data_IF_869125222823
#
_entry.id   IF_869125222823
#
_cell.length_a   1.000
_cell.length_b   1.000
_cell.length_c   1.000
_cell.angle_alpha   90.00
_cell.angle_beta   90.00
_cell.angle_gamma   90.00
#
_symmetry.space_group_name_H-M   'P 1'
#
loop_
_entity.id
_entity.type
_entity.pdbx_description
1 polymer ?
#
# COMPACT_ATOMS: atom_id res chain seq x y z
N UNK A 1 4.38 -0.44 38.45
CA UNK A 1 3.52 -1.76 37.16
C UNK A 1 4.07 -0.97 35.75
N UNK A 2 4.43 -1.96 34.51
CA UNK A 2 4.89 -1.81 33.19
C UNK A 2 3.40 -1.87 32.52
N UNK A 3 2.97 -1.74 31.75
CA UNK A 3 2.05 -1.71 30.60
C UNK A 3 2.12 -1.97 29.39
N UNK A 4 1.63 -2.68 28.92
CA UNK A 4 2.05 -3.16 27.36
C UNK A 4 1.77 -1.99 26.51
N UNK A 5 2.55 -1.93 25.41
CA UNK A 5 2.30 -1.21 24.52
C UNK A 5 0.92 -1.19 23.70
N UNK A 6 0.01 -0.83 23.64
CA UNK A 6 -1.36 -0.76 22.63
C UNK A 6 -0.63 -1.13 21.26
N UNK A 7 -1.48 -1.69 20.82
CA UNK A 7 -1.87 -2.55 19.26
C UNK A 7 -1.10 -1.14 18.31
N UNK A 8 -2.20 0.23 18.28
CA UNK A 8 -1.41 1.46 17.61
C UNK A 8 -0.52 1.81 17.70
N UNK A 9 0.48 1.65 19.03
CA UNK A 9 1.82 2.24 19.14
C UNK A 9 2.54 1.32 18.36
N UNK A 10 2.66 -0.17 18.64
CA UNK A 10 2.85 -1.14 18.32
C UNK A 10 3.39 -1.02 16.51
N UNK A 11 2.12 -0.65 15.86
CA UNK A 11 1.98 -0.64 14.66
C UNK A 11 3.14 0.54 14.40
N UNK A 12 2.84 2.08 15.20
CA UNK A 12 3.41 2.85 14.28
C UNK A 12 4.73 2.82 14.49
N UNK A 13 5.20 2.55 15.45
CA UNK A 13 6.58 1.55 15.84
C UNK A 13 7.33 0.94 14.59
N UNK A 14 6.31 0.06 14.00
CA UNK A 14 6.91 -0.81 13.29
C UNK A 14 6.96 0.07 11.26
N UNK A 15 5.52 0.55 11.16
CA UNK A 15 5.91 1.54 10.08
C UNK A 15 7.18 2.51 10.15
N UNK A 16 7.34 3.59 11.50
CA UNK A 16 8.78 4.39 11.47
C UNK A 16 10.00 2.89 10.82
N UNK A 17 10.09 2.16 11.46
CA UNK A 17 11.30 1.24 11.05
C UNK A 17 11.08 1.07 9.60
N UNK A 18 10.38 0.76 8.72
CA UNK A 18 10.08 0.46 7.67
C UNK A 18 10.66 1.25 6.93
N UNK A 19 9.43 2.55 6.89
CA UNK A 19 10.16 4.06 6.42
C UNK A 19 11.18 4.77 6.57
N UNK A 20 11.93 4.22 7.56
CA UNK A 20 13.37 4.45 7.66
C UNK A 20 14.62 3.94 6.78
N UNK A 21 14.22 3.18 5.93
CA UNK A 21 15.02 2.24 4.84
C UNK A 21 14.04 2.49 3.87
N UNK A 22 13.10 2.55 3.53
CA UNK A 22 11.96 2.82 2.02
C UNK A 22 11.84 4.27 2.07
N UNK A 23 12.14 4.70 0.69
CA UNK A 23 11.49 6.29 0.25
C UNK A 23 11.34 5.54 -1.06
N UNK A 24 10.14 6.38 -1.67
CA UNK A 24 9.47 6.80 -2.41
C UNK A 24 9.90 7.86 -3.63
N UNK A 25 10.21 7.32 -4.71
CA UNK A 25 11.00 8.72 -5.83
C UNK A 25 9.29 8.82 -7.31
N UNK A 26 9.34 9.73 -8.28
CA UNK A 26 8.72 9.87 -9.00
C UNK A 26 8.59 8.24 -10.41
N UNK A 27 10.13 7.77 -9.93
CA UNK A 27 10.22 6.64 -10.51
C UNK A 27 9.93 5.21 -10.13
N UNK A 28 10.05 5.02 -8.68
CA UNK A 28 10.05 4.06 -8.23
C UNK A 28 9.55 4.79 -6.76
N UNK A 29 8.30 5.32 -7.21
CA UNK A 29 7.07 5.43 -5.85
C UNK A 29 7.49 4.08 -4.56
N UNK A 30 6.37 5.09 -3.21
CA UNK A 30 6.19 3.95 -2.52
C UNK A 30 4.74 3.35 -2.53
N UNK A 31 4.73 2.45 -2.48
CA UNK A 31 3.43 1.64 -2.45
C UNK A 31 2.94 1.58 -0.72
N UNK A 32 2.29 2.82 -0.65
CA UNK A 32 1.25 2.46 0.63
C UNK A 32 0.01 2.34 0.79
N UNK A 33 -0.10 1.21 2.04
CA UNK A 33 -1.46 0.55 1.92
C UNK A 33 -2.10 1.21 3.30
N UNK A 34 -3.52 1.74 3.45
CA UNK A 34 -4.11 1.80 4.76
C UNK A 34 -5.43 0.97 4.56
N UNK A 35 -5.98 0.55 6.15
CA UNK A 35 -6.60 -0.97 6.04
C UNK A 35 -7.71 0.05 7.16
N UNK A 36 -8.91 -0.06 6.71
CA UNK A 36 -9.98 0.27 7.93
C UNK A 36 -10.92 -0.58 7.88
N UNK A 37 -11.99 -0.49 8.48
CA UNK A 37 -13.13 -1.59 8.68
C UNK A 37 -14.43 -1.23 7.87
N UNK A 38 -14.06 0.08 7.16
CA UNK A 38 -15.03 0.33 5.81
C UNK A 38 -14.32 0.38 4.25
N UNK A 39 -12.86 -0.03 4.46
CA UNK A 39 -12.64 0.41 2.77
C UNK A 39 -10.98 -0.21 3.11
N UNK A 40 -10.83 -0.63 2.30
CA UNK A 40 -9.15 -1.06 1.98
C UNK A 40 -8.91 0.02 0.47
N UNK A 41 -7.58 0.23 0.80
CA UNK A 41 -6.73 1.69 0.06
C UNK A 41 -5.29 1.64 0.16
N UNK A 42 -4.93 2.11 -0.98
CA UNK A 42 -4.19 1.98 -1.44
C UNK A 42 -2.64 3.40 -2.34
N UNK A 43 -1.69 3.54 -2.03
CA UNK A 43 -1.75 5.04 -2.75
C UNK A 43 0.19 4.83 -3.06
N UNK A 44 0.48 5.31 -4.53
CA UNK A 44 1.72 5.53 -4.90
C UNK A 44 2.42 6.95 -4.43
N UNK A 45 3.27 7.17 -3.64
CA UNK A 45 3.88 7.96 -3.21
C UNK A 45 5.07 8.70 -3.36
N UNK A 46 5.53 9.95 -4.14
CA UNK A 46 6.81 10.16 -4.90
C UNK A 46 7.42 11.18 -3.04
N UNK A 47 8.26 10.62 -2.23
CA UNK A 47 8.21 11.41 -1.30
C UNK A 47 9.26 12.10 -1.23
N UNK A 48 10.41 12.48 -2.48
CA UNK A 48 10.74 13.96 -2.64
C UNK A 48 10.17 14.88 -2.86
N UNK A 49 8.93 14.76 -3.99
CA UNK A 49 8.09 15.82 -3.81
C UNK A 49 6.94 16.04 -3.05
N UNK A 50 6.77 14.91 -2.42
CA UNK A 50 5.66 15.21 -0.85
C UNK A 50 4.45 15.17 -1.32
N UNK A 51 4.49 14.46 -2.68
CA UNK A 51 2.83 13.76 -3.80
C UNK A 51 2.48 12.81 -3.86
N UNK A 52 1.13 11.91 -4.19
CA UNK A 52 0.63 11.30 -4.35
C UNK A 52 0.50 11.23 -5.48
N UNK A 53 1.07 10.41 -6.62
CA UNK A 53 0.92 10.23 -7.69
C UNK A 53 -0.41 9.25 -8.60
N UNK A 54 -0.85 8.24 -7.69
CA UNK A 54 -1.70 7.53 -7.91
C UNK A 54 -2.46 6.85 -6.76
N UNK A 55 -4.18 6.64 -6.66
CA UNK A 55 -4.63 6.19 -5.62
C UNK A 55 -5.34 5.25 -5.92
N UNK A 56 -6.31 4.40 -5.47
CA UNK A 56 -7.15 3.52 -5.68
C UNK A 56 -7.71 2.64 -4.04
N UNK A 57 -9.20 2.59 -4.01
CA UNK A 57 -9.37 2.03 -3.18
C UNK A 57 -10.93 0.76 -3.26
N UNK A 58 -11.15 0.15 -2.47
CA UNK A 58 -12.59 -0.56 -2.84
C UNK A 58 -13.95 0.21 -2.56
N UNK A 59 -13.61 1.37 -2.44
CA UNK A 59 -14.77 2.02 -2.40
C UNK A 59 -14.91 2.30 -4.04
N UNK A 60 -14.07 2.62 -4.37
CA UNK A 60 -13.86 3.36 -5.95
C UNK A 60 -14.27 2.81 -6.68
N UNK A 61 -13.54 1.33 -6.97
CA UNK A 61 -13.99 0.14 -7.53
C UNK A 61 -15.33 -0.47 -7.28
N UNK A 62 -16.30 -0.04 -6.24
CA UNK A 62 -17.12 -0.65 -5.69
C UNK A 62 -17.24 -2.09 -5.50
N UNK A 63 -15.71 -2.05 -4.36
CA UNK A 63 -15.83 -3.86 -4.27
C UNK A 63 -15.60 -3.84 -2.79
N UNK A 64 -15.87 -5.14 -2.28
CA UNK A 64 -15.86 -5.48 -1.13
C UNK A 64 -14.90 -5.11 -0.47
N UNK A 65 -14.55 -5.09 1.06
CA UNK A 65 -13.33 -4.86 1.64
C UNK A 65 -12.90 -6.06 2.46
N UNK A 66 -12.37 -6.87 1.41
CA UNK A 66 -12.31 -8.21 1.10
C UNK A 66 -10.67 -8.79 1.16
N UNK A 67 -10.20 -10.05 1.05
CA UNK A 67 -9.08 -9.92 0.34
C UNK A 67 -9.07 -9.90 -1.41
N UNK A 68 -10.45 -10.86 -1.79
CA UNK A 68 -10.21 -10.48 -2.94
C UNK A 68 -10.81 -8.63 -3.92
N UNK A 69 -11.12 -8.02 -2.79
CA UNK A 69 -11.18 -6.62 -3.02
C UNK A 69 -10.01 -5.67 -2.98
N UNK A 70 -9.01 -6.51 -2.10
CA UNK A 70 -8.02 -6.17 -1.95
C UNK A 70 -6.79 -6.20 -3.17
N UNK A 71 -7.03 -7.45 -3.89
CA UNK A 71 -6.62 -7.70 -4.90
C UNK A 71 -6.73 -7.10 -6.41
N UNK A 72 -7.95 -6.70 -6.02
CA UNK A 72 -8.61 -5.96 -7.53
C UNK A 72 -8.02 -4.56 -7.57
N UNK A 73 -8.32 -3.85 -6.04
CA UNK A 73 -6.84 -2.45 -5.68
C UNK A 73 -5.92 -2.67 -6.31
N UNK A 74 -5.23 -3.61 -6.05
CA UNK A 74 -3.58 -3.76 -6.58
C UNK A 74 -3.77 -3.94 -8.15
N UNK A 75 -4.50 -4.35 -8.49
CA UNK A 75 -4.31 -4.18 -10.34
C UNK A 75 -4.82 -3.21 -11.16
N UNK A 76 -6.16 -2.73 -10.29
CA UNK A 76 -6.38 -1.64 -10.65
C UNK A 76 -4.70 -0.39 -10.25
N UNK A 77 -4.50 -0.45 -9.32
CA UNK A 77 -3.02 0.71 -9.71
C UNK A 77 -1.98 0.42 -10.42
N UNK A 78 -1.65 -1.57 -10.31
CA UNK A 78 -0.84 -1.66 -11.56
C UNK A 78 -0.88 -0.99 -12.76
N UNK A 79 -2.86 -1.20 -13.26
CA UNK A 79 -2.84 -0.47 -14.51
C UNK A 79 -2.70 1.13 -14.36
N UNK A 80 -3.54 1.82 -13.43
CA UNK A 80 -2.84 3.40 -13.75
C UNK A 80 -1.22 3.66 -13.30
N UNK A 81 -0.53 2.65 -12.81
CA UNK A 81 0.39 3.47 -12.74
C UNK A 81 1.46 2.81 -14.03
N UNK A 82 1.26 1.58 -14.93
CA UNK A 82 1.31 1.67 -16.30
C UNK A 82 1.38 3.01 -17.24
N UNK A 83 0.28 2.95 -17.18
CA UNK A 83 -0.25 4.30 -17.77
C UNK A 83 0.36 5.47 -17.89
N UNK A 84 1.25 5.79 -16.40
CA UNK A 84 2.03 6.62 -16.04
C UNK A 84 3.58 6.26 -16.65
N UNK A 85 3.56 5.32 -17.27
CA UNK A 85 5.20 4.85 -16.89
C UNK A 85 5.77 4.19 -16.04
N UNK A 86 4.92 4.23 -14.90
CA UNK A 86 5.78 3.49 -13.29
C UNK A 86 5.75 1.76 -13.50
N UNK A 87 6.60 1.11 -13.53
CA UNK A 87 7.05 0.39 -13.98
C UNK A 87 7.61 -1.01 -12.25
N UNK A 88 8.12 0.24 -11.30
CA UNK A 88 8.40 -0.45 -10.15
C UNK A 88 8.04 0.28 -9.28
N UNK A 89 7.73 -0.31 -7.85
CA UNK A 89 7.35 0.42 -6.89
C UNK A 89 8.30 -0.34 -5.85
N UNK A 90 8.53 0.34 -4.28
CA UNK A 90 8.76 0.00 -3.10
C UNK A 90 7.87 -0.36 -2.38
N UNK A 91 7.78 -1.33 -1.73
CA UNK A 91 6.14 -1.90 -1.02
C UNK A 91 6.08 -1.63 0.52
N UNK A 92 5.45 -0.34 0.99
CA UNK A 92 5.25 -0.38 2.45
C UNK A 92 3.93 -0.78 2.91
N UNK A 93 4.21 -1.74 3.62
CA UNK A 93 3.12 -2.58 4.25
C UNK A 93 2.43 -1.74 5.50
N UNK A 94 2.77 -0.27 6.13
CA UNK A 94 2.55 0.34 6.82
C UNK A 94 2.16 0.62 7.72
N UNK A 95 3.32 -0.81 8.79
CA UNK A 95 3.21 -1.35 10.00
C UNK A 95 2.19 -2.65 10.21
N UNK A 96 1.52 -2.39 9.26
CA UNK A 96 0.27 -3.94 9.19
C UNK A 96 1.52 -5.20 8.63
N UNK A 97 0.91 -6.38 9.23
CA UNK A 97 1.30 -7.54 8.99
C UNK A 97 1.49 -8.15 7.63
N UNK A 98 2.39 -8.43 6.89
CA UNK A 98 1.92 -8.92 5.42
C UNK A 98 1.17 -10.05 4.80
N UNK A 99 0.18 -10.10 5.17
CA UNK A 99 -0.45 -11.18 5.36
C UNK A 99 -2.06 -10.66 5.11
N UNK A 100 -3.10 -11.42 4.43
CA UNK A 100 -4.46 -11.18 4.16
C UNK A 100 -4.56 -9.94 2.92
N UNK A 101 -5.19 -9.04 3.59
CA UNK A 101 -5.70 -7.90 2.48
C UNK A 101 -4.12 -7.12 2.02
N UNK A 102 -3.19 -6.86 2.84
CA UNK A 102 -2.12 -6.67 2.58
C UNK A 102 -1.37 -7.62 1.88
N UNK A 103 -1.51 -8.25 2.03
CA UNK A 103 -0.70 -9.49 0.98
C UNK A 103 -1.75 -9.60 -0.51
N UNK A 104 -3.05 -9.56 -0.44
CA UNK A 104 -3.98 -9.72 -1.38
C UNK A 104 -3.29 -8.42 -2.32
N UNK A 105 -3.43 -7.05 -2.24
CA UNK A 105 -2.93 -5.95 -2.90
C UNK A 105 -1.85 -5.96 -3.61
N UNK A 106 -0.48 -6.69 -3.02
CA UNK A 106 0.52 -6.99 -3.26
C UNK A 106 1.05 -7.88 -4.29
N UNK A 107 0.04 -9.09 -4.38
CA UNK A 107 0.23 -10.03 -5.41
C UNK A 107 -0.94 -9.54 -6.17
N UNK A 108 -1.94 -8.70 -6.24
CA UNK A 108 -2.96 -7.97 -7.28
C UNK A 108 -1.77 -7.02 -8.17
N UNK A 109 -0.96 -6.28 -7.49
CA UNK A 109 -0.38 -5.35 -8.16
C UNK A 109 0.74 -6.16 -9.16
N UNK A 110 1.24 -6.96 -8.18
CA UNK A 110 2.39 -8.15 -9.50
C UNK A 110 1.74 -8.79 -10.23
N UNK A 111 0.77 -8.72 -10.45
CA UNK A 111 -0.34 -9.95 -11.83
C UNK A 111 -0.40 -8.71 -12.52
N UNK A 112 -1.13 -7.53 -12.47
CA UNK A 112 -1.12 -6.77 -13.17
C UNK A 112 0.55 -6.03 -13.86
N UNK A 113 1.48 -5.93 -13.08
CA UNK A 113 2.38 -6.18 -14.17
C UNK A 113 3.74 -5.28 -13.50
N UNK A 114 3.19 -4.73 -11.92
CA UNK A 114 4.35 -4.02 -11.28
C UNK A 114 5.25 -4.97 -10.48
N UNK A 115 6.54 -4.30 -10.80
CA UNK A 115 7.37 -5.01 -9.85
C UNK A 115 7.87 -4.50 -8.83
N UNK A 116 7.69 -5.44 -7.75
CA UNK A 116 8.22 -5.06 -6.29
C UNK A 116 8.69 -6.13 -5.06
#
# INVERSE_FOLDING_TARGET
MIRKPSTTLLRANRKRRIRAKISGTATIPRFSVFRSNKAFSAQMIDDLAGKTLVACSTTELKEKNTVLGATAVGKALAKKCLALGIEAVVFDRSGYRYHGKVKAVADGAREGGLAL
#
